data_IF_962067857930
#
_entry.id   IF_962067857930
#
_cell.length_a   1.000
_cell.length_b   1.000
_cell.length_c   1.000
_cell.angle_alpha   90.00
_cell.angle_beta   90.00
_cell.angle_gamma   90.00
#
_symmetry.space_group_name_H-M   'P 1'
#
loop_
_entity.id
_entity.type
_entity.pdbx_description
1 polymer ?
#
# COMPACT_ATOMS: atom_id res chain seq x y z
N UNK A 1 34.22 -3.91 -14.52
CA UNK A 1 32.97 -3.30 -15.04
C UNK A 1 32.07 -3.06 -13.77
N UNK A 2 31.99 -1.65 -13.58
CA UNK A 2 31.36 -1.35 -12.24
C UNK A 2 29.55 -1.58 -12.81
N UNK A 3 28.70 -2.02 -11.89
CA UNK A 3 27.01 -2.04 -11.73
C UNK A 3 26.28 -0.99 -11.20
N UNK A 4 27.65 0.02 -10.95
CA UNK A 4 26.80 1.27 -10.89
C UNK A 4 26.23 2.04 -11.98
N UNK A 5 24.76 2.35 -11.13
CA UNK A 5 23.65 2.92 -12.28
C UNK A 5 24.07 4.05 -12.20
N UNK A 6 23.35 4.74 -14.02
CA UNK A 6 23.98 5.94 -14.24
C UNK A 6 23.16 6.72 -13.69
N UNK A 7 22.08 6.50 -12.84
CA UNK A 7 21.34 7.63 -12.35
C UNK A 7 21.41 7.05 -10.55
N UNK A 8 21.87 7.96 -10.22
CA UNK A 8 21.94 8.55 -8.42
C UNK A 8 20.92 8.77 -8.27
N UNK A 9 20.43 7.41 -7.55
CA UNK A 9 18.92 7.50 -6.53
C UNK A 9 18.84 8.42 -5.20
N UNK A 10 20.14 9.18 -5.38
CA UNK A 10 20.02 10.48 -4.21
C UNK A 10 19.19 11.79 -4.61
N UNK A 11 18.61 12.07 -6.06
CA UNK A 11 18.35 13.48 -5.88
C UNK A 11 16.16 13.26 -6.30
N UNK A 12 16.06 12.27 -7.04
CA UNK A 12 14.72 11.14 -7.05
C UNK A 12 13.75 11.35 -5.47
N UNK A 13 13.03 12.34 -5.07
CA UNK A 13 12.44 11.74 -4.12
C UNK A 13 12.05 10.24 -3.90
N UNK A 14 12.25 9.75 -3.09
CA UNK A 14 11.59 8.03 -2.65
C UNK A 14 10.22 7.57 -2.72
N UNK A 15 9.50 8.79 -3.24
CA UNK A 15 8.02 9.33 -3.45
C UNK A 15 8.13 9.72 -4.14
N UNK A 16 7.13 9.81 -5.27
CA UNK A 16 6.52 11.25 -6.72
C UNK A 16 5.69 12.27 -5.71
N UNK A 17 4.93 11.68 -4.51
CA UNK A 17 4.28 12.59 -4.05
C UNK A 17 3.44 12.04 -2.94
N UNK A 18 3.30 12.91 -1.66
CA UNK A 18 2.15 12.86 -0.60
C UNK A 18 0.98 12.59 -0.29
N UNK A 19 0.33 11.92 -0.24
CA UNK A 19 -0.62 12.08 0.08
C UNK A 19 -1.71 11.79 1.49
N UNK A 20 -2.48 13.01 2.21
CA UNK A 20 -3.11 12.93 3.32
C UNK A 20 -3.85 12.79 3.31
N UNK A 21 -4.54 11.43 4.39
CA UNK A 21 -6.09 11.51 4.80
C UNK A 21 -7.14 12.39 5.36
N UNK A 22 -7.91 12.87 5.29
CA UNK A 22 -8.77 13.85 6.32
C UNK A 22 -8.58 13.05 7.61
N UNK A 23 -8.82 13.08 8.73
CA UNK A 23 -8.94 12.60 10.02
C UNK A 23 -10.61 11.37 9.60
N UNK A 24 -11.22 11.80 9.45
CA UNK A 24 -12.83 11.29 8.71
C UNK A 24 -12.79 10.33 7.73
N UNK A 25 -11.93 10.09 7.37
CA UNK A 25 -11.73 9.57 5.96
C UNK A 25 -12.26 7.86 6.06
N UNK A 26 -13.12 7.20 5.69
CA UNK A 26 -13.31 5.71 5.61
C UNK A 26 -13.29 4.87 4.37
N UNK A 27 -12.89 5.68 3.60
CA UNK A 27 -12.32 5.01 2.31
C UNK A 27 -11.66 6.14 1.18
N UNK A 28 -10.81 5.31 0.33
CA UNK A 28 -9.79 6.34 -0.25
C UNK A 28 -10.08 5.03 -1.75
N UNK A 29 -10.19 5.59 -3.04
CA UNK A 29 -9.86 4.63 -4.21
C UNK A 29 -8.53 5.03 -4.38
N UNK A 30 -7.64 4.28 -4.86
CA UNK A 30 -6.34 4.61 -5.37
C UNK A 30 -6.54 3.73 -7.09
N UNK A 31 -5.68 4.74 -7.92
CA UNK A 31 -5.64 4.47 -9.08
C UNK A 31 -4.54 4.41 -10.18
N UNK A 32 -4.47 3.45 -11.08
CA UNK A 32 -2.66 3.24 -11.42
C UNK A 32 -2.07 4.90 -11.19
N UNK A 33 -2.61 5.63 -11.88
CA UNK A 33 -1.78 7.19 -11.55
C UNK A 33 -1.31 7.46 -10.46
N UNK A 34 -1.82 6.96 -9.88
CA UNK A 34 -0.96 7.17 -8.27
C UNK A 34 0.06 6.62 -7.37
N UNK A 35 0.67 5.62 -8.88
CA UNK A 35 1.82 4.80 -8.18
C UNK A 35 3.28 5.89 -8.01
N UNK A 36 3.99 4.99 -7.28
CA UNK A 36 4.99 6.02 -6.55
C UNK A 36 4.30 6.73 -4.99
N UNK A 37 3.45 7.40 -5.00
CA UNK A 37 2.63 8.06 -3.85
C UNK A 37 3.03 7.38 -2.39
N UNK A 38 3.10 8.10 -1.51
CA UNK A 38 3.05 8.34 0.15
C UNK A 38 1.57 8.14 0.69
N UNK A 39 0.83 7.74 0.94
CA UNK A 39 -0.37 7.56 1.61
C UNK A 39 -0.54 7.77 3.04
N UNK A 40 -0.47 8.66 3.84
CA UNK A 40 -0.53 8.79 4.99
C UNK A 40 -1.98 8.82 5.64
N UNK A 41 -1.97 7.79 6.15
CA UNK A 41 -3.64 7.57 6.89
C UNK A 41 -3.52 8.54 8.36
N UNK A 42 -4.56 9.36 8.35
CA UNK A 42 -4.72 10.61 9.38
C UNK A 42 -5.99 10.04 10.32
N UNK A 43 -6.80 9.14 9.49
CA UNK A 43 -7.78 8.58 9.57
C UNK A 43 -8.12 8.23 11.25
N UNK A 44 -9.25 8.39 12.09
CA UNK A 44 -9.33 8.58 13.50
C UNK A 44 -10.58 7.34 13.40
N UNK A 45 -11.40 6.91 12.24
CA UNK A 45 -11.88 5.67 11.80
C UNK A 45 -11.12 4.54 11.12
N UNK A 46 -12.02 3.30 11.33
CA UNK A 46 -11.09 2.10 10.43
C UNK A 46 -11.13 3.07 8.65
N UNK A 47 -10.13 2.57 7.88
CA UNK A 47 -10.13 3.17 7.00
C UNK A 47 -9.80 2.19 5.52
N UNK A 48 -10.21 2.01 5.02
CA UNK A 48 -9.86 1.05 3.60
C UNK A 48 -9.44 1.92 1.94
N UNK A 49 -8.42 1.65 1.94
CA UNK A 49 -7.90 1.81 0.61
C UNK A 49 -7.92 0.71 -0.15
N UNK A 50 -8.99 1.18 -1.21
CA UNK A 50 -8.88 0.46 -2.58
C UNK A 50 -7.97 0.33 -3.95
N UNK A 51 -7.26 -0.63 -4.26
CA UNK A 51 -6.28 -0.69 -5.11
C UNK A 51 -7.27 -0.54 -6.44
N UNK A 52 -6.62 -0.25 -8.01
CA UNK A 52 -7.19 -0.40 -8.80
C UNK A 52 -7.05 -2.21 -9.13
N UNK A 53 -7.73 -2.37 -10.30
CA UNK A 53 -7.51 -3.80 -11.12
C UNK A 53 -6.28 -4.31 -11.63
N UNK A 54 -5.89 -5.45 -11.31
CA UNK A 54 -4.49 -6.18 -11.43
C UNK A 54 -4.17 -5.63 -12.47
N UNK A 55 -5.31 -5.64 -14.12
CA UNK A 55 -4.68 -5.26 -15.30
C UNK A 55 -4.22 -3.75 -14.85
N UNK A 56 -4.79 -2.77 -14.54
CA UNK A 56 -4.76 -1.49 -14.69
C UNK A 56 -3.54 -0.83 -13.51
N UNK A 57 -2.99 -1.84 -12.38
CA UNK A 57 -1.72 -1.84 -11.30
C UNK A 57 -0.83 -1.80 -11.86
N UNK A 58 -0.19 -3.01 -12.97
CA UNK A 58 0.47 -3.85 -14.05
C UNK A 58 2.13 -2.74 -14.09
N UNK A 59 2.89 -3.17 -12.60
CA UNK A 59 4.39 -2.21 -12.83
C UNK A 59 4.17 -1.43 -11.78
N UNK A 60 2.92 -0.71 -11.13
CA UNK A 60 2.86 0.30 -10.10
C UNK A 60 3.01 -0.21 -8.84
N UNK A 61 3.22 1.10 -7.72
CA UNK A 61 3.40 0.58 -6.83
C UNK A 61 3.30 1.81 -5.71
N UNK A 62 2.85 1.22 -4.52
CA UNK A 62 1.95 2.31 -3.45
C UNK A 62 2.35 2.29 -1.84
N UNK A 63 2.81 2.60 -1.19
CA UNK A 63 3.05 3.05 0.28
C UNK A 63 2.04 3.25 1.20
N UNK A 64 1.89 2.55 1.61
CA UNK A 64 0.53 3.20 2.82
C UNK A 64 1.21 3.45 3.99
N UNK A 65 1.36 4.63 4.74
CA UNK A 65 1.50 4.78 6.15
C UNK A 65 0.51 4.58 7.50
N UNK A 66 -0.03 4.07 8.31
CA UNK A 66 -1.13 4.37 9.26
C UNK A 66 -0.60 5.63 10.75
N UNK A 67 -0.38 6.18 9.89
CA UNK A 67 0.26 7.60 10.39
C UNK A 67 -0.09 7.88 12.07
N UNK A 68 -1.19 8.39 12.60
CA UNK A 68 -1.29 8.95 13.74
C UNK A 68 -3.11 8.67 14.49
N UNK A 69 -3.11 7.00 13.93
CA UNK A 69 -3.85 6.30 14.30
C UNK A 69 -3.91 4.93 14.81
N UNK A 70 -4.44 4.60 15.64
CA UNK A 70 -4.71 3.14 16.57
C UNK A 70 -5.84 2.57 15.74
N UNK A 71 -6.33 2.88 14.87
CA UNK A 71 -7.34 2.02 14.26
C UNK A 71 -6.93 1.46 12.92
N UNK A 72 -7.81 0.42 12.44
CA UNK A 72 -7.59 -0.56 11.32
C UNK A 72 -7.52 0.17 10.20
N UNK A 73 -6.26 -0.27 9.55
CA UNK A 73 -5.76 0.33 7.94
C UNK A 73 -6.14 -0.95 7.32
N UNK A 74 -7.26 -1.16 6.46
CA UNK A 74 -7.65 -1.73 5.51
C UNK A 74 -6.94 -1.39 3.90
N UNK A 75 -6.51 -2.50 2.96
CA UNK A 75 -6.23 -2.35 1.80
C UNK A 75 -6.66 -4.02 0.94
N UNK A 76 -7.63 -3.14 0.06
CA UNK A 76 -8.36 -3.86 -1.04
C UNK A 76 -7.83 -4.23 -2.39
N UNK A 77 -7.90 -5.22 -3.11
CA UNK A 77 -7.77 -5.40 -4.12
C UNK A 77 -8.78 -4.87 -5.09
N UNK A 78 -8.76 -4.38 -6.16
CA UNK A 78 -9.55 -3.95 -7.29
C UNK A 78 -10.51 -4.75 -7.63
N UNK A 79 -9.90 -6.63 -7.36
CA UNK A 79 -10.35 -7.29 -7.71
C UNK A 79 -10.11 -8.54 -6.67
N UNK A 80 -10.82 -10.00 -6.20
CA UNK A 80 -10.87 -10.67 -5.42
C UNK A 80 -9.55 -11.83 -5.72
N UNK A 81 -9.48 -12.14 -4.21
CA UNK A 81 -7.79 -13.34 -3.87
C UNK A 81 -6.60 -13.09 -5.64
N UNK A 82 -6.17 -11.59 -5.29
CA UNK A 82 -5.07 -11.46 -5.97
C UNK A 82 -3.91 -10.48 -5.17
N UNK A 83 -4.40 -10.31 -3.38
CA UNK A 83 -3.13 -9.64 -2.78
C UNK A 83 -2.63 -10.97 -2.43
N UNK A 84 -1.03 -11.07 -2.42
CA UNK A 84 -0.25 -11.75 -1.80
C UNK A 84 0.35 -10.99 -0.62
N UNK A 85 0.87 -12.01 0.31
CA UNK A 85 1.86 -11.61 1.36
C UNK A 85 0.83 -11.20 2.50
N UNK A 86 1.52 -10.48 3.50
CA UNK A 86 1.08 -10.55 5.20
C UNK A 86 1.62 -11.15 5.85
N UNK A 87 1.57 -11.55 7.02
CA UNK A 87 1.81 -12.66 8.16
C UNK A 87 1.56 -14.51 8.05
N UNK A 88 0.45 -14.46 7.07
CA UNK A 88 -0.11 -15.39 6.54
C UNK A 88 0.03 -15.85 4.97
N UNK A 89 0.80 -14.93 3.95
CA UNK A 89 1.25 -15.64 2.96
C UNK A 89 0.56 -15.90 1.89
N UNK A 90 -1.27 -16.17 2.22
CA UNK A 90 -1.72 -16.42 1.22
C UNK A 90 -2.65 -15.70 0.18
N UNK A 91 -3.35 -16.01 -0.87
CA UNK A 91 -3.99 -15.10 -1.58
C UNK A 91 -4.96 -14.82 -0.85
N UNK A 92 -5.43 -13.43 -0.92
CA UNK A 92 -6.66 -12.78 -0.28
C UNK A 92 -6.81 -11.44 -0.64
N UNK A 93 -8.14 -10.95 -0.41
CA UNK A 93 -8.64 -10.07 -0.77
C UNK A 93 -8.35 -8.31 0.20
N UNK A 94 -7.78 -8.37 1.13
CA UNK A 94 -7.45 -7.56 1.81
C UNK A 94 -6.19 -7.77 2.82
N UNK A 95 -5.41 -6.82 2.74
CA UNK A 95 -4.54 -6.80 3.82
C UNK A 95 -4.97 -5.61 5.07
N UNK A 96 -4.67 -6.00 6.13
CA UNK A 96 -5.10 -4.96 7.36
C UNK A 96 -3.96 -4.92 8.39
N UNK A 97 -3.70 -3.39 8.62
CA UNK A 97 -3.30 -3.38 9.77
C UNK A 97 -3.16 -4.02 11.04
N UNK A 98 -2.43 -4.11 12.45
CA UNK A 98 -2.68 -4.17 13.21
C UNK A 98 -3.24 -3.58 14.36
N UNK A 99 -3.45 -2.32 13.79
CA UNK A 99 -3.97 -1.31 14.03
C UNK A 99 -3.57 -0.19 15.31
N UNK A 100 -1.75 -0.43 14.68
CA UNK A 100 -0.40 0.41 15.57
C UNK A 100 -0.25 1.53 14.79
N UNK A 101 0.08 2.52 15.58
CA UNK A 101 0.27 3.45 14.95
C UNK A 101 1.66 3.79 14.24
N UNK A 102 2.19 4.13 13.27
CA UNK A 102 3.64 3.87 12.79
C UNK A 102 3.60 2.57 11.30
N UNK A 103 2.70 1.96 11.54
CA UNK A 103 2.57 0.46 10.80
C UNK A 103 2.44 1.39 9.08
N UNK A 104 4.01 0.33 8.44
CA UNK A 104 3.34 1.06 7.29
C UNK A 104 3.86 -0.60 6.16
N UNK A 105 3.47 -0.64 4.82
CA UNK A 105 3.57 -1.45 3.52
C UNK A 105 3.37 -0.66 2.06
N UNK A 106 3.93 -1.74 1.69
CA UNK A 106 4.18 -1.31 0.64
C UNK A 106 3.31 -2.52 -0.40
N UNK A 107 2.26 -1.64 -1.68
CA UNK A 107 1.53 -2.53 -2.82
C UNK A 107 2.84 -2.66 -3.49
N UNK A 108 2.77 -3.66 -4.33
CA UNK A 108 3.42 -3.47 -5.73
C UNK A 108 2.38 -4.32 -6.63
N UNK A 109 2.38 -4.18 -7.74
CA UNK A 109 1.88 -5.50 -8.42
C UNK A 109 2.64 -5.47 -10.05
N UNK A 110 2.27 -6.78 -10.32
CA UNK A 110 2.77 -7.70 -12.20
C UNK A 110 2.06 -7.56 -12.49
N UNK A 111 1.00 -7.28 -13.00
CA UNK A 111 -0.25 -7.29 -13.80
C UNK A 111 -0.83 -8.52 -13.53
N UNK A 112 -0.81 -9.33 -12.47
CA UNK A 112 -1.86 -11.06 -11.97
C UNK A 112 -1.56 -11.23 -10.49
N UNK A 113 -1.49 -10.31 -9.45
CA UNK A 113 -1.17 -10.47 -8.48
C UNK A 113 -0.54 -8.92 -8.06
N UNK A 114 -1.16 -8.66 -6.57
CA UNK A 114 -0.39 -7.45 -6.11
C UNK A 114 0.36 -8.37 -4.94
N UNK A 115 1.55 -7.59 -4.58
CA UNK A 115 2.20 -8.00 -3.35
C UNK A 115 2.56 -6.93 -2.31
N UNK A 116 2.14 -7.55 -1.24
CA UNK A 116 2.10 -6.81 0.24
C UNK A 116 3.61 -7.22 0.63
N UNK A 117 4.23 -5.89 0.93
CA UNK A 117 5.61 -5.86 1.57
C UNK A 117 4.88 -4.80 2.72
N UNK A 118 5.37 -6.17 3.83
CA UNK A 118 5.15 -5.11 4.98
C UNK A 118 6.86 -4.58 5.12
N UNK A 119 6.45 -3.44 5.73
CA UNK A 119 7.63 -2.56 5.85
C UNK A 119 7.82 -2.55 7.60
N UNK A 120 6.87 -2.09 8.13
CA UNK A 120 6.76 -2.09 9.70
C UNK A 120 5.16 -2.77 10.37
N UNK A 121 5.20 -3.03 11.42
CA UNK A 121 4.41 -3.78 12.02
C UNK A 121 3.66 -4.98 11.64
N UNK A 122 2.44 -5.54 11.93
CA UNK A 122 1.88 -6.96 11.25
C UNK A 122 0.45 -6.72 10.75
N UNK A 123 0.65 -7.42 9.38
CA UNK A 123 -0.12 -6.96 8.27
C UNK A 123 -0.86 -8.57 8.12
N UNK A 124 -2.38 -8.72 8.79
CA UNK A 124 -2.72 -10.13 8.28
C UNK A 124 -3.38 -9.95 7.02
N UNK A 125 -3.78 -10.98 6.35
CA UNK A 125 -4.44 -11.58 5.26
C UNK A 125 -5.79 -12.17 4.91
N UNK A 126 -6.65 -11.39 4.78
CA UNK A 126 -8.09 -12.06 4.94
C UNK A 126 -8.28 -12.06 3.31
N UNK A 127 -9.25 -12.78 3.16
CA UNK A 127 -10.56 -13.06 1.96
C UNK A 127 -11.81 -13.19 2.19
#
# INVERSE_FOLDING_TARGET
>A
MSNAPTVLLGDIPPYRAVVRSSTTATGTTVTADDSGTLFVNLSTSAHTYTLPTVALGKGKIWHFLNAETTQTLAITGGDTDLIMGGADGNLADTITSAAVAGESTSILCDGTYYYALGSNGTWTASG
#
